data_IF_668475622898
#
_entry.id   IF_668475622898
#
_cell.length_a   1.000
_cell.length_b   1.000
_cell.length_c   1.000
_cell.angle_alpha   90.00
_cell.angle_beta   90.00
_cell.angle_gamma   90.00
#
_symmetry.space_group_name_H-M   'P 1'
#
loop_
_entity.id
_entity.type
_entity.pdbx_description
1 polymer ?
#
# COMPACT_ATOMS: atom_id res chain seq x y z
N UNK A 1 -28.11 -6.67 23.24
CA UNK A 1 -26.79 -6.38 24.45
C UNK A 1 -26.07 -5.66 23.98
N UNK A 2 -25.69 -4.51 24.96
CA UNK A 2 -24.62 -3.15 24.15
C UNK A 2 -23.28 -3.68 23.94
N UNK A 3 -22.72 -3.38 22.58
CA UNK A 3 -21.63 -3.61 22.14
C UNK A 3 -20.44 -3.66 23.05
N UNK A 4 -19.37 -4.77 23.49
CA UNK A 4 -18.64 -4.86 24.48
C UNK A 4 -17.75 -3.41 24.12
N UNK A 5 -17.36 -2.52 25.17
CA UNK A 5 -16.49 -1.38 25.11
C UNK A 5 -15.25 -1.55 24.56
N UNK A 6 -14.54 -1.22 23.21
CA UNK A 6 -13.10 -1.50 22.61
C UNK A 6 -11.75 -1.50 24.23
N UNK A 7 -11.12 -2.75 23.90
CA UNK A 7 -10.28 -2.84 25.21
C UNK A 7 -9.21 -1.44 24.52
N UNK A 8 -8.51 -1.01 26.08
CA UNK A 8 -7.55 0.07 26.05
C UNK A 8 -6.32 -0.58 26.02
N UNK A 9 -5.40 -0.19 24.70
CA UNK A 9 -4.19 -0.81 24.59
C UNK A 9 -3.05 0.21 25.53
N UNK A 10 -2.22 -0.46 26.38
CA UNK A 10 -1.13 -0.40 27.01
C UNK A 10 0.31 0.38 26.10
N UNK A 11 0.40 -1.10 25.22
CA UNK A 11 1.51 -0.85 23.98
C UNK A 11 1.26 -0.63 22.71
N UNK A 12 2.00 -0.21 22.01
CA UNK A 12 1.80 0.12 20.43
C UNK A 12 1.77 -1.28 19.39
N UNK A 13 0.77 -1.69 19.27
CA UNK A 13 0.33 -2.85 18.61
C UNK A 13 0.18 -3.15 17.27
N UNK A 14 1.37 -3.89 16.90
CA UNK A 14 1.30 -4.00 15.35
C UNK A 14 0.85 -5.27 14.95
N UNK A 15 -0.52 -5.27 13.85
CA UNK A 15 -0.79 -6.72 13.46
C UNK A 15 -0.62 -6.66 11.83
N UNK A 16 -0.60 -7.75 11.27
CA UNK A 16 -0.48 -8.06 10.27
C UNK A 16 -1.76 -9.02 10.06
N UNK A 17 -2.33 -8.62 8.73
CA UNK A 17 -4.17 -9.17 8.22
C UNK A 17 -3.81 -9.57 7.08
N UNK A 18 -4.25 -10.73 6.65
CA UNK A 18 -4.31 -11.02 5.53
C UNK A 18 -5.44 -12.86 5.33
N UNK A 19 -5.76 -13.08 4.02
CA UNK A 19 -6.27 -14.41 3.76
C UNK A 19 -5.43 -15.56 3.54
N UNK A 20 -5.71 -16.76 3.53
CA UNK A 20 -4.63 -16.98 3.03
C UNK A 20 -4.72 -17.57 1.19
N UNK A 21 -3.75 -18.46 1.01
CA UNK A 21 -3.01 -18.78 0.19
C UNK A 21 -4.42 -19.33 -0.71
N UNK A 22 -4.42 -19.29 -2.39
CA UNK A 22 -5.42 -18.76 -3.02
C UNK A 22 -6.90 -18.48 -1.91
N UNK A 23 -7.44 -17.88 -1.40
CA UNK A 23 -8.76 -17.42 -0.98
C UNK A 23 -8.56 -15.89 -1.19
N UNK A 24 -9.87 -15.82 -1.88
CA UNK A 24 -10.40 -14.60 -2.58
C UNK A 24 -11.35 -14.05 -1.25
N UNK A 25 -11.82 -15.06 0.01
CA UNK A 25 -12.54 -14.39 0.50
C UNK A 25 -12.10 -13.02 1.89
N UNK A 26 -11.82 -12.09 1.04
CA UNK A 26 -11.61 -10.86 2.07
C UNK A 26 -12.75 -10.05 2.88
N UNK A 27 -13.68 -10.29 2.48
CA UNK A 27 -14.76 -9.16 3.43
C UNK A 27 -15.01 -9.86 4.63
N UNK A 28 -14.21 -11.22 5.20
CA UNK A 28 -14.37 -10.96 6.89
C UNK A 28 -13.49 -10.51 7.27
N UNK A 29 -11.85 -10.82 7.11
CA UNK A 29 -10.59 -10.29 7.16
C UNK A 29 -10.66 -8.30 6.72
N UNK A 30 -11.40 -7.93 6.24
CA UNK A 30 -11.83 -6.41 6.09
C UNK A 30 -12.88 -6.12 6.96
N UNK A 31 -13.88 -6.91 7.56
CA UNK A 31 -14.36 -6.54 8.54
C UNK A 31 -13.52 -5.73 10.05
N UNK A 32 -12.63 -7.11 10.25
CA UNK A 32 -12.28 -7.42 11.46
C UNK A 32 -11.13 -6.79 11.90
N UNK A 33 -10.12 -5.94 10.59
CA UNK A 33 -8.82 -5.20 10.50
C UNK A 33 -9.71 -4.08 10.81
N UNK A 34 -10.66 -3.32 10.36
CA UNK A 34 -11.39 -1.91 10.72
C UNK A 34 -11.12 -2.12 11.78
N UNK A 35 -11.96 -2.77 12.70
CA UNK A 35 -11.86 -2.96 14.67
C UNK A 35 -11.12 -3.27 15.01
N UNK A 36 -9.64 -3.63 14.78
CA UNK A 36 -8.58 -3.92 15.48
C UNK A 36 -8.25 -2.21 15.12
N UNK A 37 -8.07 -1.58 14.09
CA UNK A 37 -7.63 -0.49 13.98
C UNK A 37 -8.46 0.78 14.59
N UNK A 38 -9.62 0.54 14.80
CA UNK A 38 -10.68 1.40 15.36
C UNK A 38 -10.30 1.19 17.13
N UNK A 39 -9.99 -0.06 17.45
CA UNK A 39 -9.41 -0.72 18.96
C UNK A 39 -8.06 0.49 19.16
N UNK A 40 -7.24 0.68 18.40
CA UNK A 40 -6.23 1.70 18.24
C UNK A 40 -5.14 0.77 17.53
N UNK A 41 -4.70 -0.27 17.10
CA UNK A 41 -3.83 -1.06 16.86
C UNK A 41 -3.28 -0.51 15.60
N UNK A 42 -2.38 -0.26 15.08
CA UNK A 42 -1.32 -0.67 13.82
C UNK A 42 -1.48 -1.91 13.09
N UNK A 43 -2.19 -1.38 12.11
CA UNK A 43 -2.70 -2.52 10.65
C UNK A 43 -2.17 -2.65 9.61
N UNK A 44 -1.25 -3.68 9.78
CA UNK A 44 -0.04 -3.94 8.03
C UNK A 44 -1.52 -5.25 7.35
N UNK A 45 -2.06 -4.62 6.23
CA UNK A 45 -3.40 -5.61 5.77
C UNK A 45 -2.10 -5.71 4.61
N UNK A 46 -2.26 -7.25 3.67
CA UNK A 46 -1.91 -7.60 2.83
C UNK A 46 -2.85 -7.77 1.88
N UNK A 47 -4.30 -8.19 2.07
CA UNK A 47 -5.22 -8.54 1.22
C UNK A 47 -5.49 -9.87 1.22
N UNK A 48 -5.55 -10.30 -0.08
CA UNK A 48 -6.14 -11.48 -0.14
C UNK A 48 -5.14 -12.55 -0.62
N UNK A 49 -5.29 -13.85 -0.89
CA UNK A 49 -4.04 -14.72 -1.93
C UNK A 49 -2.99 -14.72 -1.08
N UNK A 50 -2.43 -14.98 0.32
CA UNK A 50 -1.13 -14.93 0.28
C UNK A 50 -0.48 -16.38 0.99
N UNK A 51 0.62 -16.08 0.54
CA UNK A 51 1.56 -17.70 1.09
C UNK A 51 1.95 -17.40 2.35
N UNK A 52 1.96 -18.61 3.27
CA UNK A 52 2.69 -18.28 4.50
C UNK A 52 3.94 -17.16 4.38
N UNK A 53 5.23 -17.73 3.57
CA UNK A 53 5.88 -17.09 3.91
C UNK A 53 5.90 -15.91 3.51
N UNK A 54 5.29 -15.27 2.35
CA UNK A 54 4.65 -13.54 2.84
C UNK A 54 3.82 -13.21 3.82
N UNK A 55 3.33 -13.80 4.26
CA UNK A 55 2.93 -13.17 6.17
C UNK A 55 3.82 -13.28 7.00
N UNK A 56 4.58 -14.41 6.88
CA UNK A 56 5.47 -14.56 8.02
C UNK A 56 7.00 -13.55 7.51
N UNK A 57 7.71 -13.15 6.42
CA UNK A 57 8.35 -12.27 5.97
C UNK A 57 7.29 -11.18 6.81
N UNK A 58 6.73 -10.40 6.62
CA UNK A 58 6.14 -9.42 6.55
C UNK A 58 5.92 -9.17 8.13
N UNK A 59 5.30 -10.01 8.98
CA UNK A 59 5.04 -9.97 10.16
C UNK A 59 6.69 -9.82 10.96
N UNK A 60 7.99 -10.70 10.51
CA UNK A 60 8.92 -10.32 10.95
C UNK A 60 9.87 -8.78 10.86
N UNK A 61 9.87 -8.43 9.45
CA UNK A 61 9.84 -7.48 8.93
C UNK A 61 8.92 -6.14 9.76
N UNK A 62 7.82 -6.31 10.17
CA UNK A 62 6.98 -5.05 10.85
C UNK A 62 7.27 -5.56 12.42
N UNK A 63 8.55 -6.67 13.11
CA UNK A 63 8.02 -6.94 14.34
C UNK A 63 6.97 -7.05 15.10
N UNK A 64 5.60 -7.55 14.18
CA UNK A 64 4.46 -7.24 14.90
C UNK A 64 3.96 -8.33 15.81
N UNK A 65 3.34 -8.34 16.86
CA UNK A 65 3.32 -8.88 18.14
C UNK A 65 1.88 -10.06 17.58
N UNK A 66 1.29 -10.16 16.33
CA UNK A 66 -0.03 -10.71 15.91
C UNK A 66 -0.23 -10.64 14.70
N UNK A 67 -0.34 -12.19 13.79
CA UNK A 67 -0.81 -12.60 12.77
C UNK A 67 -2.04 -12.52 13.09
N UNK A 68 -3.05 -11.80 11.85
CA UNK A 68 -4.80 -12.14 11.78
C UNK A 68 -4.80 -13.24 10.80
N UNK A 69 -5.41 -14.37 10.83
CA UNK A 69 -5.48 -14.94 9.16
C UNK A 69 -6.82 -15.45 9.16
N UNK A 70 -7.44 -14.89 7.56
CA UNK A 70 -8.90 -15.79 7.55
C UNK A 70 -8.39 -16.92 6.42
N UNK A 71 -9.04 -18.12 6.41
CA UNK A 71 -8.94 -19.25 5.70
C UNK A 71 -10.28 -19.75 5.64
N UNK A 72 -11.03 -19.54 4.66
CA UNK A 72 -12.36 -20.10 3.82
C UNK A 72 -12.34 -21.05 2.39
N UNK A 73 -11.24 -21.70 2.35
CA UNK A 73 -11.26 -22.55 1.09
C UNK A 73 -10.69 -23.99 1.92
N UNK A 74 -10.29 -24.20 2.83
CA UNK A 74 -9.61 -25.25 3.48
C UNK A 74 -8.65 -25.52 3.48
N UNK A 75 -7.35 -26.52 3.71
CA UNK A 75 -6.04 -26.55 4.01
C UNK A 75 -5.62 -25.51 5.22
N UNK A 76 -6.23 -25.37 5.95
CA UNK A 76 -6.27 -24.13 7.11
C UNK A 76 -5.14 -24.95 8.16
N UNK A 77 -5.23 -26.19 8.43
CA UNK A 77 -4.29 -27.09 9.17
C UNK A 77 -2.98 -26.90 8.42
N UNK A 78 -2.88 -27.14 7.79
CA UNK A 78 -1.52 -27.06 7.23
C UNK A 78 -0.74 -25.80 7.08
N UNK A 79 -1.78 -24.84 6.31
CA UNK A 79 -1.11 -23.40 6.72
C UNK A 79 -0.67 -23.14 7.91
N UNK A 80 -1.95 -23.13 9.05
CA UNK A 80 -1.38 -22.42 10.20
C UNK A 80 -0.37 -23.44 10.90
N UNK A 81 -0.35 -24.78 10.66
CA UNK A 81 1.28 -25.04 10.95
C UNK A 81 2.66 -24.75 10.80
N UNK A 82 2.36 -25.17 9.33
CA UNK A 82 3.42 -24.38 8.63
C UNK A 82 3.88 -22.51 9.04
N UNK A 83 3.28 -22.05 9.00
CA UNK A 83 3.24 -20.79 9.81
C UNK A 83 4.50 -20.56 10.68
N UNK A 84 3.30 -21.20 12.25
CA UNK A 84 4.23 -21.66 13.07
C UNK A 84 5.29 -22.25 13.65
N UNK A 85 5.68 -23.41 12.30
CA UNK A 85 6.81 -23.31 12.25
C UNK A 85 7.57 -22.80 11.49
N UNK A 86 7.88 -21.78 10.59
CA UNK A 86 8.35 -20.67 9.60
C UNK A 86 8.47 -19.52 10.53
N UNK A 87 7.22 -19.29 11.67
CA UNK A 87 8.01 -18.36 12.59
C UNK A 87 8.78 -19.18 13.74
N UNK A 88 9.01 -20.16 14.25
CA UNK A 88 10.01 -20.64 14.85
C UNK A 88 11.04 -21.08 14.31
N UNK A 89 11.65 -21.40 13.02
CA UNK A 89 12.96 -21.86 12.27
C UNK A 89 13.38 -20.00 12.27
N UNK A 90 12.85 -19.23 12.18
CA UNK A 90 13.19 -17.70 11.93
C UNK A 90 13.35 -17.01 13.18
N UNK A 91 13.04 -17.99 14.67
CA UNK A 91 13.37 -16.71 15.76
C UNK A 91 12.29 -15.97 16.03
N UNK A 92 11.25 -16.08 15.64
CA UNK A 92 10.05 -15.26 15.72
C UNK A 92 9.02 -15.99 16.33
N UNK A 93 9.01 -16.75 17.33
CA UNK A 93 8.25 -17.40 17.40
C UNK A 93 7.42 -16.83 18.63
N UNK A 94 7.47 -15.80 19.14
CA UNK A 94 6.66 -14.93 19.67
C UNK A 94 5.41 -14.35 19.31
N UNK A 95 5.26 -13.98 17.79
CA UNK A 95 4.52 -13.46 17.51
C UNK A 95 3.25 -14.73 17.40
N UNK A 96 2.15 -13.88 17.86
CA UNK A 96 0.84 -14.97 17.66
C UNK A 96 0.32 -14.83 16.74
N UNK A 97 -0.42 -15.98 16.75
CA UNK A 97 -1.01 -16.45 15.36
C UNK A 97 -2.16 -16.66 15.70
N UNK A 98 -3.53 -15.82 14.94
CA UNK A 98 -4.59 -15.64 15.39
C UNK A 98 -5.28 -16.29 13.82
N UNK A 99 -6.69 -16.64 13.63
CA UNK A 99 -7.65 -16.82 12.38
C UNK A 99 -8.89 -17.11 12.68
N UNK A 100 -9.15 -17.73 11.64
CA UNK A 100 -11.03 -17.57 11.55
C UNK A 100 -11.10 -17.79 9.84
N UNK A 101 -12.27 -19.23 9.73
CA UNK A 101 -12.83 -19.88 8.88
C UNK A 101 -14.19 -19.97 8.74
N UNK A 102 -15.15 -19.08 9.85
CA UNK A 102 -16.47 -19.50 9.83
C UNK A 102 -16.88 -20.97 9.91
N UNK A 103 -17.84 -21.66 9.31
CA UNK A 103 -17.83 -23.01 9.44
C UNK A 103 -16.45 -24.12 8.83
N UNK A 104 -15.59 -23.78 8.49
CA UNK A 104 -14.66 -24.45 7.31
C UNK A 104 -13.43 -24.77 8.41
N UNK A 105 -13.66 -24.46 9.11
CA UNK A 105 -12.64 -25.08 10.59
C UNK A 105 -13.62 -25.57 11.28
N UNK A 106 -13.20 -26.55 11.04
CA UNK A 106 -14.15 -27.79 12.96
C UNK A 106 -13.22 -27.87 14.13
N UNK A 107 -14.55 -27.60 14.97
CA UNK A 107 -14.19 -27.78 16.19
C UNK A 107 -12.68 -28.42 16.80
N UNK A 108 -12.88 -29.79 16.44
CA UNK A 108 -11.38 -30.71 16.41
C UNK A 108 -10.26 -30.10 15.93
N UNK A 109 -10.33 -29.81 14.94
CA UNK A 109 -9.44 -28.72 14.15
C UNK A 109 -9.31 -27.36 15.09
N UNK A 110 -9.85 -26.88 15.33
CA UNK A 110 -9.90 -25.87 16.41
C UNK A 110 -8.68 -25.95 17.48
N UNK A 111 -9.03 -26.95 18.34
CA UNK A 111 -8.63 -27.62 19.77
C UNK A 111 -6.92 -28.53 18.86
N UNK A 112 -6.94 -28.78 17.92
CA UNK A 112 -5.87 -29.48 17.36
C UNK A 112 -4.68 -28.61 17.25
N UNK A 113 -5.12 -27.37 16.43
CA UNK A 113 -3.90 -26.29 15.95
C UNK A 113 -3.86 -25.11 17.18
N UNK A 114 -4.61 -25.51 18.68
CA UNK A 114 -4.26 -24.72 19.80
C UNK A 114 -3.28 -25.47 20.16
N UNK A 115 -3.74 -26.83 20.33
CA UNK A 115 -2.76 -27.81 20.98
C UNK A 115 -1.18 -27.80 19.92
N UNK A 116 -1.08 -27.62 19.08
CA UNK A 116 0.31 -26.87 18.08
C UNK A 116 0.86 -26.09 18.28
N UNK A 117 0.24 -25.15 19.19
CA UNK A 117 0.80 -23.69 19.40
C UNK A 117 -0.01 -22.55 18.52
N UNK A 118 -0.82 -22.54 17.76
CA UNK A 118 -1.90 -21.37 17.55
C UNK A 118 -2.59 -20.91 18.75
N UNK A 119 -2.84 -19.50 18.70
CA UNK A 119 -2.73 -18.99 20.28
C UNK A 119 -4.52 -18.69 20.13
N UNK A 120 -5.06 -18.42 18.80
CA UNK A 120 -6.55 -18.53 18.94
C UNK A 120 -7.46 -18.61 17.47
N UNK A 121 -8.37 -19.33 17.41
CA UNK A 121 -9.14 -19.61 16.17
C UNK A 121 -10.54 -19.65 16.67
N UNK A 122 -11.05 -18.18 15.98
CA UNK A 122 -12.72 -18.05 16.73
C UNK A 122 -13.27 -18.69 15.56
N UNK A 123 -14.57 -19.35 16.10
CA UNK A 123 -15.31 -19.99 15.42
C UNK A 123 -16.73 -19.32 15.41
N UNK A 124 -17.52 -19.96 14.63
CA UNK A 124 -19.13 -18.87 14.09
C UNK A 124 -19.63 -18.83 15.67
N UNK A 125 -19.49 -19.80 17.03
CA UNK A 125 -20.26 -19.70 18.17
C UNK A 125 -19.44 -18.55 18.94
N UNK A 126 -18.41 -18.25 18.50
CA UNK A 126 -17.03 -17.35 19.41
C UNK A 126 -17.90 -16.06 19.13
N UNK A 127 -18.05 -15.83 17.74
CA UNK A 127 -18.94 -14.47 17.04
C UNK A 127 -20.08 -14.53 17.71
N UNK A 128 -20.86 -15.40 17.97
CA UNK A 128 -22.30 -15.30 18.32
C UNK A 128 -22.18 -15.44 20.41
N UNK A 129 -21.65 -15.46 20.82
CA UNK A 129 -21.40 -15.15 22.37
C UNK A 129 -20.38 -13.76 22.67
N UNK A 130 -19.12 -13.82 21.96
CA UNK A 130 -18.77 -12.69 22.17
C UNK A 130 -18.76 -11.41 21.32
N UNK A 131 -19.54 -11.37 20.73
CA UNK A 131 -19.61 -10.61 19.61
C UNK A 131 -18.25 -9.98 18.55
N UNK A 132 -18.45 -9.43 17.48
CA UNK A 132 -17.33 -9.15 17.06
C UNK A 132 -16.15 -7.95 18.00
N UNK A 133 -16.32 -6.86 18.17
CA UNK A 133 -15.82 -6.45 18.91
C UNK A 133 -15.01 -7.55 20.35
N UNK A 134 -16.29 -8.18 20.88
CA UNK A 134 -15.50 -9.20 21.54
C UNK A 134 -14.38 -10.32 21.60
N UNK A 135 -14.07 -10.54 20.31
CA UNK A 135 -13.07 -11.39 19.69
C UNK A 135 -11.99 -10.41 19.36
N UNK A 136 -11.54 -9.40 18.72
CA UNK A 136 -11.20 -8.18 18.53
C UNK A 136 -10.42 -7.86 19.97
N UNK A 137 -11.35 -7.58 21.26
CA UNK A 137 -10.48 -7.60 22.25
C UNK A 137 -10.01 -8.56 23.05
N UNK A 138 -10.35 -9.58 23.04
CA UNK A 138 -9.41 -11.06 23.14
C UNK A 138 -7.87 -11.27 22.16
N UNK A 139 -8.27 -10.94 21.36
CA UNK A 139 -6.93 -10.96 20.34
C UNK A 139 -5.89 -9.95 20.29
N UNK A 140 -6.59 -8.47 21.16
CA UNK A 140 -5.87 -7.79 20.92
C UNK A 140 -4.99 -7.09 22.61
N UNK A 141 -6.15 -8.18 23.58
CA UNK A 141 -5.25 -8.02 24.94
C UNK A 141 -4.12 -9.10 25.20
N UNK A 142 -4.59 -10.53 24.37
CA UNK A 142 -3.17 -11.23 23.94
C UNK A 142 -2.79 -10.29 23.03
N UNK A 143 -1.21 -10.09 22.37
CA UNK A 143 -0.90 -9.17 21.81
C UNK A 143 -0.33 -8.09 22.38
N UNK A 144 -1.04 -7.70 23.62
CA UNK A 144 -0.83 -6.23 23.85
C UNK A 144 0.45 -5.99 25.32
N UNK A 145 2.09 -6.64 24.13
CA UNK A 145 3.39 -7.04 24.86
C UNK A 145 4.08 -6.08 24.34
N UNK A 146 5.57 -5.86 24.77
CA UNK A 146 6.68 -5.33 24.41
C UNK A 146 6.91 -7.08 23.49
N UNK A 147 7.39 -7.35 22.36
CA UNK A 147 7.89 -7.99 21.86
C UNK A 147 9.89 -8.48 22.46
N UNK A 148 9.99 -9.51 22.79
CA UNK A 148 11.28 -9.64 23.31
C UNK A 148 12.57 -9.66 22.58
N UNK A 149 13.75 -9.51 23.60
CA UNK A 149 14.79 -9.02 22.92
C UNK A 149 15.63 -10.47 22.75
N UNK A 150 15.57 -10.88 20.85
CA UNK A 150 15.81 -12.04 20.80
C UNK A 150 17.52 -12.00 20.53
N UNK A 151 18.02 -10.73 20.39
CA UNK A 151 19.40 -10.62 20.33
C UNK A 151 20.46 -10.48 21.32
N UNK A 152 19.89 -9.67 22.05
CA UNK A 152 20.80 -9.33 23.33
C UNK A 152 21.67 -8.45 23.06
N UNK A 153 22.87 -8.98 23.16
CA UNK A 153 24.45 -8.37 22.87
C UNK A 153 24.57 -8.80 21.48
N UNK A 154 24.02 -10.08 20.59
CA UNK A 154 24.24 -10.03 19.36
C UNK A 154 23.94 -9.46 18.15
N UNK A 155 22.89 -8.37 18.75
CA UNK A 155 21.78 -7.57 17.76
C UNK A 155 22.68 -6.78 16.91
N UNK A 156 24.22 -6.10 17.05
CA UNK A 156 25.25 -5.20 16.17
C UNK A 156 24.96 -6.58 15.20
N UNK A 157 25.77 -7.26 14.82
CA UNK A 157 26.70 -8.42 14.46
C UNK A 157 25.41 -8.95 13.61
N UNK A 158 24.00 -9.34 14.01
CA UNK A 158 22.67 -9.58 13.70
C UNK A 158 22.21 -8.38 12.08
N UNK A 159 22.20 -7.22 13.18
CA UNK A 159 21.90 -6.35 11.96
C UNK A 159 23.25 -6.31 10.64
N UNK A 160 24.69 -5.95 11.07
CA UNK A 160 25.31 -6.20 9.95
C UNK A 160 25.39 -7.41 8.99
N UNK A 161 25.12 -8.87 9.18
CA UNK A 161 24.00 -9.94 8.69
C UNK A 161 22.85 -9.10 7.81
N UNK A 162 22.21 -8.14 8.05
CA UNK A 162 20.83 -7.99 7.31
C UNK A 162 19.95 -9.16 7.85
N UNK A 163 20.21 -9.56 8.75
CA UNK A 163 19.01 -10.51 9.57
C UNK A 163 17.92 -9.15 10.16
N UNK A 164 16.81 -10.05 8.74
CA UNK A 164 15.59 -9.28 9.12
C UNK A 164 15.11 -9.09 10.27
N UNK A 165 14.72 -10.00 10.87
CA UNK A 165 14.34 -9.76 12.57
C UNK A 165 14.89 -8.97 13.25
N UNK A 166 16.51 -8.43 13.34
CA UNK A 166 17.05 -7.84 13.69
C UNK A 166 16.90 -6.35 13.43
N UNK A 167 16.67 -6.36 12.12
CA UNK A 167 16.64 -5.05 11.99
C UNK A 167 15.48 -4.82 12.09
N UNK A 168 14.01 -5.38 13.09
CA UNK A 168 12.88 -5.01 13.13
C UNK A 168 13.19 -4.41 13.87
N UNK A 169 13.70 -5.52 15.34
CA UNK A 169 13.67 -4.99 16.43
C UNK A 169 14.90 -3.82 16.57
N UNK A 170 15.60 -3.44 16.16
CA UNK A 170 16.59 -2.38 16.35
C UNK A 170 15.82 -0.91 15.91
N UNK A 171 15.05 -1.51 14.75
CA UNK A 171 13.85 -0.13 14.39
C UNK A 171 13.02 -0.14 15.82
N UNK A 172 12.72 -0.83 16.10
CA UNK A 172 11.42 -1.16 17.16
C UNK A 172 11.65 -0.16 18.27
N UNK A 173 13.47 -0.94 18.73
CA UNK A 173 14.03 -0.30 19.95
C UNK A 173 14.69 1.23 19.64
N UNK A 174 14.65 2.00 18.88
CA UNK A 174 14.50 2.83 18.06
C UNK A 174 13.65 4.29 18.49
N UNK A 175 12.51 3.73 17.83
CA UNK A 175 11.18 4.09 17.63
C UNK A 175 10.43 3.95 19.54
N UNK A 176 10.82 3.12 19.86
CA UNK A 176 10.63 3.05 21.80
C UNK A 176 11.32 3.99 22.78
N UNK A 177 12.85 4.69 21.97
CA UNK A 177 13.66 5.70 22.43
C UNK A 177 14.74 4.75 23.30
N UNK A 178 15.09 3.71 23.24
CA UNK A 178 15.78 2.28 24.07
C UNK A 178 17.27 2.59 22.62
N UNK A 179 17.68 3.85 22.55
CA UNK A 179 18.89 4.02 22.17
C UNK A 179 20.08 3.58 22.53
N UNK A 180 19.94 2.86 23.35
CA UNK A 180 21.81 2.29 24.03
C UNK A 180 21.76 1.52 23.53
N UNK A 181 20.52 0.52 23.04
CA UNK A 181 20.66 -0.90 22.07
C UNK A 181 21.18 -0.40 20.94
N UNK A 182 21.08 0.57 20.20
CA UNK A 182 21.22 0.80 18.74
C UNK A 182 22.44 2.05 18.62
N UNK A 183 23.28 1.78 19.82
CA UNK A 183 24.74 2.94 19.93
C UNK A 183 25.14 2.99 18.50
N UNK A 184 25.52 1.62 18.49
CA UNK A 184 26.25 1.11 16.74
C UNK A 184 26.01 2.15 15.79
N UNK A 185 25.25 2.27 15.71
CA UNK A 185 24.22 3.27 14.48
C UNK A 185 25.01 4.64 14.25
N UNK A 186 25.57 4.96 15.34
CA UNK A 186 26.44 6.28 15.61
C UNK A 186 27.73 6.09 14.80
N UNK A 187 27.57 7.55 14.02
CA UNK A 187 28.71 7.92 12.99
C UNK A 187 28.15 6.61 11.56
N UNK A 188 27.81 5.90 11.36
CA UNK A 188 27.37 4.93 10.04
C UNK A 188 27.13 6.39 8.72
N UNK A 189 27.93 5.89 7.60
CA UNK A 189 27.56 6.38 6.59
C UNK A 189 26.30 6.20 6.13
N UNK A 190 25.54 6.90 5.74
CA UNK A 190 24.51 7.25 5.20
C UNK A 190 24.30 6.54 3.78
N UNK A 191 23.65 5.44 3.66
CA UNK A 191 23.06 5.32 2.65
C UNK A 191 22.41 6.02 1.74
N UNK A 192 22.52 6.20 0.46
CA UNK A 192 21.06 7.32 -0.48
C UNK A 192 20.13 7.28 -0.17
N UNK A 193 19.45 7.98 -0.21
CA UNK A 193 17.75 8.17 0.84
C UNK A 193 17.34 8.63 -0.63
N UNK A 194 16.26 7.88 -1.69
CA UNK A 194 15.07 8.70 -2.28
C UNK A 194 13.84 8.48 -1.45
N UNK A 195 13.56 10.31 -1.53
CA UNK A 195 12.15 10.53 -1.20
C UNK A 195 10.91 10.97 -1.98
N UNK A 196 10.02 9.88 -1.59
CA UNK A 196 9.20 9.88 -2.39
C UNK A 196 7.94 10.39 -1.85
N UNK A 197 7.31 11.54 -2.06
CA UNK A 197 5.81 12.32 -1.68
C UNK A 197 5.21 12.60 -2.59
N UNK A 198 3.98 13.20 -2.58
CA UNK A 198 2.84 13.13 -3.49
C UNK A 198 1.29 12.89 -2.83
N UNK A 199 0.95 13.88 -4.08
CA UNK A 199 -0.75 13.78 -3.24
C UNK A 199 -1.52 12.36 -3.01
N UNK A 200 -2.29 12.45 -1.66
CA UNK A 200 -2.91 10.99 -1.65
C UNK A 200 -3.64 10.15 -2.98
N UNK A 201 -3.35 9.07 -2.61
CA UNK A 201 -3.88 8.40 -4.39
C UNK A 201 -3.49 8.76 -5.58
N UNK A 202 -2.13 9.25 -5.75
CA UNK A 202 -1.52 9.87 -6.74
C UNK A 202 -1.03 8.58 -7.66
N UNK A 203 -0.69 7.24 -6.53
CA UNK A 203 -0.03 6.24 -6.78
C UNK A 203 1.28 5.70 -6.36
N UNK A 204 1.47 6.54 -5.38
CA UNK A 204 3.30 6.93 -5.34
C UNK A 204 3.41 5.21 -4.77
N UNK A 205 2.96 4.63 -4.03
CA UNK A 205 3.30 3.27 -3.28
C UNK A 205 3.22 1.75 -4.80
N UNK A 206 2.09 1.94 -5.82
CA UNK A 206 2.42 1.29 -6.78
C UNK A 206 3.61 1.65 -7.94
N UNK A 207 3.76 3.18 -7.89
CA UNK A 207 5.29 3.60 -8.48
C UNK A 207 6.19 3.14 -7.63
N UNK A 208 6.44 3.34 -6.65
CA UNK A 208 7.56 2.85 -5.72
C UNK A 208 7.69 0.98 -6.07
N UNK A 209 6.84 0.46 -5.99
CA UNK A 209 6.94 -0.99 -6.62
C UNK A 209 7.55 -1.26 -7.79
N UNK A 210 6.96 -0.20 -8.67
CA UNK A 210 7.52 -0.39 -10.12
C UNK A 210 8.85 0.20 -10.52
N UNK A 211 9.63 1.17 -9.41
CA UNK A 211 10.88 1.30 -8.66
C UNK A 211 11.61 0.14 -8.19
N UNK A 212 11.38 -0.33 -7.58
CA UNK A 212 12.01 -1.13 -6.92
C UNK A 212 12.22 -2.78 -7.71
N UNK A 213 10.86 -3.16 -8.53
CA UNK A 213 11.20 -3.73 -9.87
C UNK A 213 12.07 -3.69 -10.48
N UNK A 214 12.48 -2.36 -11.18
CA UNK A 214 13.68 -2.22 -12.14
C UNK A 214 15.19 -1.93 -11.68
N UNK A 215 14.84 -1.92 -10.38
CA UNK A 215 16.25 -2.02 -9.60
C UNK A 215 16.62 -3.15 -9.26
N UNK A 216 15.83 -4.12 -9.13
CA UNK A 216 16.08 -5.38 -8.86
C UNK A 216 16.54 -5.76 -10.03
N UNK A 217 16.08 -5.49 -11.11
CA UNK A 217 16.53 -5.76 -12.69
C UNK A 217 17.44 -5.24 -13.50
N UNK A 218 17.82 -4.29 -12.92
CA UNK A 218 19.17 -3.31 -13.28
C UNK A 218 20.44 -3.83 -12.79
N UNK A 219 20.31 -4.01 -11.34
CA UNK A 219 21.50 -4.49 -10.26
C UNK A 219 20.73 -5.94 -9.79
N UNK A 220 21.66 -6.89 -9.98
CA UNK A 220 21.90 -8.25 -9.47
C UNK A 220 22.68 -8.57 -7.91
N UNK A 221 23.00 -7.48 -7.70
CA UNK A 221 23.98 -7.27 -6.55
C UNK A 221 23.31 -6.49 -5.63
N UNK A 222 23.03 -5.43 -5.81
CA UNK A 222 22.16 -4.10 -4.67
C UNK A 222 21.36 -4.55 -4.15
N UNK A 223 21.06 -4.54 -2.86
CA UNK A 223 19.50 -4.31 -1.75
C UNK A 223 19.46 -2.85 -1.74
N UNK A 224 17.96 -3.32 -1.65
CA UNK A 224 17.28 -1.87 -0.96
C UNK A 224 16.25 -1.88 -0.08
N UNK A 225 16.09 -0.67 0.91
CA UNK A 225 15.13 -1.07 1.92
C UNK A 225 14.26 -0.24 1.73
N UNK A 226 13.12 -0.01 1.91
CA UNK A 226 11.69 0.67 1.74
C UNK A 226 10.86 1.39 2.87
N UNK A 227 11.09 2.13 3.59
CA UNK A 227 10.41 3.04 4.43
C UNK A 227 8.85 3.35 4.14
N UNK A 228 8.21 3.06 4.41
CA UNK A 228 6.86 3.73 3.84
C UNK A 228 5.91 4.35 5.12
N UNK A 229 5.66 5.19 5.31
CA UNK A 229 4.47 6.09 6.11
C UNK A 229 2.92 6.19 5.82
N UNK A 230 1.94 5.97 6.44
CA UNK A 230 0.98 6.18 6.31
C UNK A 230 0.18 6.86 7.33
N UNK A 231 -0.73 7.57 7.29
CA UNK A 231 -1.66 8.32 8.57
C UNK A 231 -2.22 7.87 9.26
N UNK A 232 -1.76 8.04 10.36
CA UNK A 232 -3.01 7.36 11.37
C UNK A 232 -3.97 8.36 11.71
N UNK A 233 -5.25 7.16 12.74
CA UNK A 233 -6.59 7.97 12.60
C UNK A 233 -6.33 8.86 13.93
N UNK A 234 -6.69 10.04 13.85
CA UNK A 234 -6.57 11.14 14.95
C UNK A 234 -7.47 10.52 16.43
N UNK A 235 -8.71 10.34 15.78
CA UNK A 235 -9.53 9.90 17.04
C UNK A 235 -9.40 8.34 18.07
N UNK A 236 -8.45 7.56 16.92
CA UNK A 236 -8.17 5.83 17.67
C UNK A 236 -7.37 5.68 17.78
N UNK A 237 -6.19 6.66 17.63
CA UNK A 237 -4.26 6.13 17.63
C UNK A 237 -4.49 5.16 16.57
N UNK A 238 -4.75 4.62 16.18
CA UNK A 238 -4.87 3.21 15.13
C UNK A 238 -4.52 3.74 14.19
N UNK A 239 -3.78 2.88 13.12
CA UNK A 239 -3.33 3.23 11.79
C UNK A 239 -3.50 2.17 10.82
N UNK A 240 -3.95 2.34 9.29
CA UNK A 240 -3.91 1.07 8.45
C UNK A 240 -3.08 1.66 7.43
N UNK A 241 -1.57 0.35 7.88
CA UNK A 241 -0.56 0.34 7.41
C UNK A 241 -0.72 -0.53 5.88
N UNK A 242 -0.85 0.67 4.77
CA UNK A 242 -1.65 -0.10 3.17
C UNK A 242 -0.56 -0.09 2.12
N UNK A 243 -0.02 0.86 2.17
CA UNK A 243 1.04 0.80 1.20
C UNK A 243 1.79 -0.41 0.77
N UNK A 244 1.81 -1.54 1.90
CA UNK A 244 2.58 -2.86 1.53
C UNK A 244 1.32 -3.52 0.96
N UNK A 245 0.14 -3.56 0.71
CA UNK A 245 -0.60 -4.27 0.04
C UNK A 245 -0.54 -3.92 -1.46
N UNK A 246 0.03 -2.53 -2.00
CA UNK A 246 0.43 -2.36 -3.24
C UNK A 246 2.15 -2.72 -3.52
N UNK A 247 2.68 -3.89 -2.72
CA UNK A 247 4.00 -4.05 -3.22
C UNK A 247 4.38 -5.35 -3.66
N UNK A 248 4.43 -6.04 -4.79
CA UNK A 248 4.61 -7.00 -5.29
C UNK A 248 6.20 -7.37 -5.64
N UNK A 249 6.83 -6.46 -5.92
CA UNK A 249 8.52 -6.67 -5.94
C UNK A 249 9.10 -6.91 -5.08
N UNK A 250 8.54 -6.81 -3.70
CA UNK A 250 9.26 -6.27 -2.06
C UNK A 250 9.20 -8.14 -1.20
N UNK A 251 8.81 -9.15 -2.11
CA UNK A 251 8.80 -10.05 -1.96
C UNK A 251 10.12 -10.70 -2.47
N UNK A 252 11.21 -10.58 -1.84
CA UNK A 252 12.94 -10.36 -2.93
C UNK A 252 13.97 -10.61 -1.46
N UNK A 253 14.57 -11.48 -1.20
CA UNK A 253 15.79 -11.82 -0.14
C UNK A 253 17.05 -9.97 -0.55
N UNK A 254 16.64 -9.58 -1.32
CA UNK A 254 17.33 -8.35 -1.41
C UNK A 254 16.45 -6.95 -1.25
N UNK A 255 15.64 -7.49 -0.69
CA UNK A 255 14.57 -5.79 -0.48
C UNK A 255 13.76 -6.22 1.55
N UNK A 256 14.17 -5.07 1.81
CA UNK A 256 13.66 -5.19 3.42
C UNK A 256 12.69 -4.11 2.65
N UNK A 257 11.25 -4.16 3.88
CA UNK A 257 10.88 -3.30 3.98
C UNK A 257 10.07 -3.23 5.29
N UNK A 258 9.68 -1.62 5.99
CA UNK A 258 9.44 -1.18 7.06
C UNK A 258 7.52 -0.24 7.36
N UNK A 259 7.05 -0.04 7.76
CA UNK A 259 5.65 0.53 7.42
C UNK A 259 5.95 1.48 8.92
N UNK A 260 5.48 2.91 8.91
CA UNK A 260 5.72 3.27 9.87
C UNK A 260 4.16 4.12 10.15
N UNK A 261 3.34 4.39 11.31
CA UNK A 261 2.21 5.20 11.31
C UNK A 261 2.91 7.07 11.80
N UNK A 262 1.93 7.76 11.59
CA UNK A 262 2.51 9.24 11.47
C UNK A 262 2.30 9.61 13.11
N UNK A 263 1.71 8.59 13.67
CA UNK A 263 1.51 8.89 15.32
C UNK A 263 1.27 10.23 15.56
N UNK A 264 1.60 11.79 14.77
CA UNK A 264 0.76 12.83 15.42
C UNK A 264 1.36 13.49 13.99
N UNK A 265 0.77 15.11 14.19
CA UNK A 265 0.29 15.52 13.51
C UNK A 265 1.28 16.80 12.98
N UNK A 266 2.72 16.39 13.45
CA UNK A 266 3.78 18.12 12.41
C UNK A 266 5.22 17.69 12.86
N UNK A 267 5.79 16.58 13.43
CA UNK A 267 6.68 16.58 14.69
C UNK A 267 7.33 15.44 14.26
N UNK A 268 6.74 13.95 15.04
CA UNK A 268 7.26 13.27 15.26
C UNK A 268 7.63 12.22 14.21
N UNK A 269 7.51 12.44 12.65
CA UNK A 269 7.74 11.69 11.99
C UNK A 269 8.81 11.41 10.96
N UNK A 270 9.57 12.45 11.16
CA UNK A 270 11.12 12.80 11.09
C UNK A 270 11.95 11.64 11.76
N UNK A 271 11.69 12.26 12.97
CA UNK A 271 12.74 11.02 14.04
C UNK A 271 12.74 9.57 13.61
N UNK A 272 11.91 9.15 13.87
CA UNK A 272 11.19 7.45 13.40
C UNK A 272 11.78 7.01 12.26
N UNK A 273 11.63 7.90 11.42
CA UNK A 273 12.13 7.55 9.88
C UNK A 273 13.58 8.08 10.10
N UNK A 274 14.06 8.74 10.30
CA UNK A 274 15.68 8.79 10.90
C UNK A 274 16.28 7.97 11.22
N UNK A 275 15.92 7.74 12.69
CA UNK A 275 16.64 6.34 13.36
C UNK A 275 16.25 5.06 12.40
N UNK A 276 15.34 4.80 11.32
CA UNK A 276 15.46 3.72 10.27
C UNK A 276 16.55 3.63 9.39
N UNK A 277 16.62 4.56 8.70
CA UNK A 277 17.66 4.77 8.25
C UNK A 277 19.05 5.06 8.25
N UNK A 278 19.26 5.60 9.67
CA UNK A 278 20.68 5.25 10.28
C UNK A 278 20.67 3.42 10.68
N UNK A 279 19.65 3.05 11.20
CA UNK A 279 19.90 1.25 11.18
C UNK A 279 20.15 0.57 9.72
N UNK A 280 19.09 1.23 8.98
CA UNK A 280 19.48 0.49 7.52
C UNK A 280 20.41 0.93 7.00
N UNK A 281 21.62 2.13 6.98
CA UNK A 281 22.48 2.45 6.44
C UNK A 281 23.44 1.56 7.21
N UNK A 282 23.46 1.37 8.69
CA UNK A 282 24.68 0.54 9.22
C UNK A 282 24.47 -1.07 8.63
N UNK A 283 23.16 -1.65 8.26
CA UNK A 283 22.87 -2.99 7.73
C UNK A 283 23.88 -2.63 6.26
N UNK A 284 23.96 -1.63 5.42
CA UNK A 284 25.09 -1.35 4.06
C UNK A 284 23.69 -1.92 2.80
N UNK A 285 22.55 -1.36 3.19
CA UNK A 285 21.76 -1.25 2.22
C UNK A 285 22.37 -0.48 1.02
N UNK A 286 22.05 -0.43 0.28
CA UNK A 286 22.69 0.67 -1.43
C UNK A 286 21.47 0.98 -1.80
N UNK A 287 20.37 1.68 -1.60
CA UNK A 287 19.28 2.80 -1.49
C UNK A 287 18.25 2.38 -0.53
N UNK A 288 17.76 3.56 0.11
CA UNK A 288 16.81 3.40 1.08
C UNK A 288 15.53 4.35 0.31
N UNK A 289 14.50 4.06 0.27
CA UNK A 289 13.27 5.05 -0.15
C UNK A 289 12.44 4.87 0.64
N UNK A 290 11.97 6.13 1.01
CA UNK A 290 11.43 6.39 2.30
C UNK A 290 9.93 7.22 1.20
N UNK A 291 8.79 6.59 1.63
CA UNK A 291 7.59 6.91 0.85
C UNK A 291 6.61 7.68 2.03
N UNK A 292 6.15 8.95 1.90
CA UNK A 292 5.32 9.85 2.90
C UNK A 292 4.31 9.36 2.43
N UNK A 293 3.11 9.76 3.83
CA UNK A 293 1.89 9.26 3.72
C UNK A 293 1.32 10.53 2.76
N UNK A 294 0.54 10.49 2.18
CA UNK A 294 -0.31 11.32 0.84
C UNK A 294 -0.50 12.54 1.75
N UNK A 295 0.49 13.84 1.14
CA UNK A 295 0.38 14.93 1.41
C UNK A 295 -0.39 15.93 0.61
N UNK A 296 -0.08 17.04 1.59
CA UNK A 296 -1.13 18.90 1.14
C UNK A 296 -0.24 19.04 0.26
N UNK A 297 -0.52 20.40 -0.06
CA UNK A 297 0.33 21.05 -1.09
C UNK A 297 1.57 21.63 -0.92
N UNK A 298 1.44 21.58 0.14
CA UNK A 298 2.50 22.46 1.21
C UNK A 298 3.49 21.87 2.61
N UNK A 299 3.74 21.01 2.05
CA UNK A 299 4.13 19.61 2.93
C UNK A 299 5.90 19.41 2.27
N UNK A 300 6.58 19.33 2.58
CA UNK A 300 8.10 19.05 2.35
C UNK A 300 9.35 18.57 2.87
N UNK A 301 8.64 17.94 4.13
CA UNK A 301 9.53 17.14 5.12
C UNK A 301 10.19 16.31 4.74
N UNK A 302 10.08 15.18 3.47
CA UNK A 302 10.62 14.66 2.94
C UNK A 302 12.22 15.15 2.63
N UNK A 303 11.81 16.24 1.77
CA UNK A 303 13.49 16.90 1.55
C UNK A 303 14.38 16.85 3.15
N UNK A 304 14.23 16.84 4.03
CA UNK A 304 14.95 16.74 5.08
C UNK A 304 15.51 15.71 5.31
N UNK A 305 15.34 14.74 5.15
CA UNK A 305 16.06 13.44 5.05
C UNK A 305 15.78 12.64 3.33
N UNK A 306 15.96 13.09 2.37
CA UNK A 306 16.36 12.77 1.50
C UNK A 306 17.46 13.61 0.83
N UNK A 307 18.31 12.81 -0.39
CA UNK A 307 19.42 12.91 -1.02
C UNK A 307 18.85 13.61 -2.46
N UNK A 308 17.54 12.52 -3.26
CA UNK A 308 16.84 12.80 -4.25
C UNK A 308 15.50 13.02 -3.62
N UNK A 309 14.62 13.68 -4.54
CA UNK A 309 13.17 13.62 -3.77
C UNK A 309 12.54 13.30 -5.26
N UNK A 310 11.59 12.51 -5.10
CA UNK A 310 10.64 12.37 -6.36
C UNK A 310 9.40 13.20 -5.96
N UNK A 311 8.67 13.86 -6.90
CA UNK A 311 7.06 14.25 -6.21
C UNK A 311 6.59 13.43 -7.15
N UNK A 312 5.25 12.87 -6.51
CA UNK A 312 3.77 12.10 -7.39
C UNK A 312 2.47 13.12 -7.70
N UNK A 313 1.98 13.27 -8.55
CA UNK A 313 1.21 14.03 -9.03
C UNK A 313 0.18 13.15 -9.95
N UNK A 314 -0.95 13.68 -10.32
CA UNK A 314 -2.10 13.38 -11.08
C UNK A 314 -2.03 14.13 -12.01
N UNK A 315 -2.79 13.79 -13.66
CA UNK A 315 -3.38 15.17 -14.08
C UNK A 315 -4.27 16.34 -13.83
N UNK A 316 -4.70 15.87 -12.62
CA UNK A 316 -6.33 16.23 -12.33
C UNK A 316 -5.85 17.21 -11.27
N UNK A 317 -5.39 18.48 -11.31
CA UNK A 317 -4.58 19.90 -10.31
C UNK A 317 -5.55 20.64 -10.38
N UNK A 318 -6.72 21.06 -11.01
CA UNK A 318 -7.29 21.46 -11.36
C UNK A 318 -6.88 23.12 -12.51
N UNK A 319 -6.49 24.18 -12.26
CA UNK A 319 -6.11 24.87 -12.74
C UNK A 319 -4.60 25.12 -12.97
N UNK A 320 -3.89 25.20 -13.66
CA UNK A 320 -2.82 25.66 -13.64
C UNK A 320 -1.90 26.57 -12.91
N UNK A 321 -2.32 27.32 -12.45
CA UNK A 321 -2.47 28.49 -11.17
C UNK A 321 -2.34 27.60 -9.72
N UNK A 322 -2.73 26.08 -9.94
CA UNK A 322 -2.46 25.42 -8.70
C UNK A 322 -1.06 25.22 -8.75
N UNK A 323 -0.28 25.39 -9.77
CA UNK A 323 0.80 24.25 -9.77
C UNK A 323 1.94 25.05 -8.93
N UNK A 324 1.78 27.03 -8.77
CA UNK A 324 2.16 28.31 -8.24
C UNK A 324 2.17 27.71 -6.53
N UNK A 325 1.07 26.62 -5.68
CA UNK A 325 1.06 26.34 -4.76
C UNK A 325 1.78 25.21 -4.20
N UNK A 326 2.14 24.43 -5.18
CA UNK A 326 2.69 22.99 -4.76
C UNK A 326 4.50 23.64 -4.62
N UNK A 327 4.71 23.54 -3.30
CA UNK A 327 6.16 23.64 -2.69
C UNK A 327 7.01 22.50 -3.49
N UNK A 328 6.48 21.21 -3.04
CA UNK A 328 7.27 20.13 -3.55
C UNK A 328 7.61 20.53 -5.09
N UNK A 329 6.73 21.41 -6.35
CA UNK A 329 7.52 21.86 -7.65
C UNK A 329 8.32 22.29 -7.36
N UNK A 330 8.99 23.38 -6.46
CA UNK A 330 10.17 23.91 -5.84
C UNK A 330 11.45 23.01 -5.48
N UNK A 331 10.94 21.93 -4.90
CA UNK A 331 11.85 21.44 -3.67
C UNK A 331 12.44 19.97 -4.96
N UNK A 332 11.39 19.06 -5.20
CA UNK A 332 11.38 17.99 -6.19
C UNK A 332 12.66 18.25 -7.48
N UNK A 333 13.29 16.62 -7.48
CA UNK A 333 14.41 17.17 -8.12
C UNK A 333 13.65 16.28 -9.35
N UNK A 334 12.91 15.18 -9.09
CA UNK A 334 12.02 14.58 -10.36
C UNK A 334 10.56 15.01 -10.10
N UNK A 335 9.39 14.85 -10.79
CA UNK A 335 8.25 15.25 -11.29
C UNK A 335 7.84 13.46 -11.56
N UNK A 336 7.05 12.71 -11.18
CA UNK A 336 5.99 12.27 -11.96
C UNK A 336 4.76 12.31 -11.99
N UNK A 337 4.36 12.45 -12.93
CA UNK A 337 2.86 12.76 -13.05
C UNK A 337 2.03 11.20 -13.43
N UNK A 338 1.61 10.63 -12.84
CA UNK A 338 1.53 9.37 -12.72
C UNK A 338 -0.18 9.56 -13.21
N UNK A 339 -1.11 8.29 -13.42
CA UNK A 339 -1.96 8.37 -14.31
C UNK A 339 -2.37 8.39 -15.34
N UNK A 340 -0.92 8.65 -16.21
CA UNK A 340 -1.02 9.58 -17.53
C UNK A 340 -1.72 9.26 -18.55
N UNK A 341 -2.74 7.82 -18.24
CA UNK A 341 -3.99 7.20 -18.88
C UNK A 341 -4.81 7.67 -18.66
N UNK A 342 -5.05 9.07 -17.87
CA UNK A 342 -6.25 10.30 -17.98
C UNK A 342 -6.60 11.32 -18.90
N UNK A 343 -7.48 12.14 -19.09
CA UNK A 343 -7.80 12.92 -19.87
C UNK A 343 -6.81 14.20 -19.26
N UNK A 344 -6.38 14.90 -20.70
CA UNK A 344 -5.50 16.25 -20.45
C UNK A 344 -4.11 15.93 -19.75
N UNK A 345 -3.82 14.88 -19.87
CA UNK A 345 -2.44 14.00 -19.26
C UNK A 345 -1.18 15.07 -20.08
N UNK A 346 -1.27 15.52 -21.18
CA UNK A 346 -0.79 15.62 -21.78
C UNK A 346 -0.09 17.66 -21.64
N UNK A 347 -1.52 18.01 -21.39
CA UNK A 347 -1.22 19.35 -20.99
C UNK A 347 -0.88 19.48 -19.73
N UNK A 348 -1.48 18.73 -18.81
CA UNK A 348 -0.56 18.36 -17.40
C UNK A 348 0.23 18.52 -17.76
N UNK A 349 1.46 17.49 -18.20
CA UNK A 349 2.60 17.63 -18.33
C UNK A 349 3.29 18.70 -18.51
N UNK A 350 2.38 19.93 -19.89
CA UNK A 350 2.97 20.90 -20.44
C UNK A 350 3.67 21.83 -19.20
N UNK A 351 2.41 22.06 -18.36
CA UNK A 351 1.92 22.71 -17.57
C UNK A 351 2.87 22.52 -16.46
N UNK A 352 3.25 21.19 -15.99
CA UNK A 352 4.35 20.94 -15.27
C UNK A 352 5.76 21.02 -15.07
N UNK A 353 5.75 21.21 -16.40
CA UNK A 353 7.31 21.31 -17.10
C UNK A 353 8.02 22.71 -16.69
N UNK A 354 6.62 23.42 -17.87
CA UNK A 354 6.75 24.89 -17.43
C UNK A 354 6.77 25.50 -16.17
N UNK A 355 6.18 24.70 -15.08
CA UNK A 355 6.15 25.75 -13.50
C UNK A 355 7.50 25.32 -13.21
N UNK A 356 7.85 23.85 -13.25
CA UNK A 356 9.30 23.31 -13.02
C UNK A 356 10.70 24.07 -13.69
N UNK A 357 10.30 24.69 -14.43
CA UNK A 357 11.06 25.83 -15.37
C UNK A 357 11.33 26.58 -14.41
N UNK A 358 9.72 27.43 -14.39
CA UNK A 358 9.63 28.50 -14.42
C UNK A 358 10.00 28.54 -12.39
N UNK A 359 10.19 27.95 -12.03
CA UNK A 359 10.16 28.06 -10.14
C UNK A 359 11.87 28.07 -9.66
N UNK A 360 12.77 27.34 -11.03
CA UNK A 360 13.96 27.52 -11.02
C UNK A 360 14.75 28.35 -11.70
N UNK A 361 13.83 29.36 -12.38
CA UNK A 361 14.72 30.34 -13.55
C UNK A 361 15.06 29.44 -14.57
N UNK A 362 14.69 28.75 -15.08
CA UNK A 362 15.76 27.63 -16.00
C UNK A 362 15.57 28.40 -17.57
N UNK A 363 15.09 29.33 -18.08
CA UNK A 363 14.92 29.88 -19.07
C UNK A 363 15.61 29.93 -20.22
N UNK A 364 17.08 29.39 -19.63
CA UNK A 364 17.76 28.67 -21.17
C UNK A 364 17.82 27.67 -21.52
N UNK A 365 16.86 26.57 -20.79
CA UNK A 365 16.72 25.43 -21.11
C UNK A 365 15.25 24.82 -22.10
N UNK A 366 15.11 23.83 -22.63
CA UNK A 366 13.82 23.94 -23.28
C UNK A 366 13.03 23.46 -21.76
N UNK A 367 11.65 23.50 -21.85
CA UNK A 367 10.37 23.01 -20.93
C UNK A 367 10.65 21.16 -21.63
N UNK A 368 10.57 20.70 -22.62
CA UNK A 368 10.86 19.21 -22.61
C UNK A 368 12.20 18.87 -21.98
N UNK A 369 13.19 18.94 -21.69
CA UNK A 369 14.35 18.77 -20.73
C UNK A 369 14.42 18.59 -19.34
N UNK A 370 12.70 19.25 -18.85
CA UNK A 370 12.70 19.26 -17.39
C UNK A 370 12.29 17.94 -16.94
N UNK A 371 12.85 17.59 -15.66
CA UNK A 371 12.90 16.40 -15.10
C UNK A 371 11.12 15.86 -14.68
N UNK A 372 10.39 15.95 -15.81
CA UNK A 372 9.13 15.50 -15.41
C UNK A 372 8.42 14.45 -16.28
N UNK A 373 8.17 13.44 -16.01
CA UNK A 373 7.54 12.25 -16.54
C UNK A 373 5.75 12.36 -16.47
N UNK A 374 5.82 11.63 -17.70
CA UNK A 374 4.22 11.02 -17.62
C UNK A 374 4.56 9.67 -17.58
N UNK A 375 3.72 8.43 -16.48
CA UNK A 375 3.68 7.63 -15.94
C UNK A 375 2.44 6.86 -16.03
N UNK A 376 2.63 5.55 -15.81
CA UNK A 376 1.27 4.35 -15.85
C UNK A 376 1.74 3.05 -14.84
N UNK A 377 1.89 3.51 -14.03
CA UNK A 377 2.15 2.76 -13.12
C UNK A 377 1.39 1.13 -12.63
N UNK A 378 0.17 1.33 -13.75
CA UNK A 378 -0.49 0.65 -13.43
C UNK A 378 -0.94 -0.30 -14.64
N UNK A 379 0.07 0.14 -15.67
CA UNK A 379 1.00 -0.56 -16.65
C UNK A 379 1.93 -1.51 -16.51
N UNK A 380 1.90 -2.49 -16.79
CA UNK A 380 3.63 -3.47 -16.73
C UNK A 380 4.23 -2.83 -17.92
N UNK A 381 5.46 -2.88 -17.17
CA UNK A 381 6.36 -2.66 -18.42
C UNK A 381 6.38 -0.90 -18.95
N UNK A 382 5.63 0.08 -18.50
CA UNK A 382 5.10 1.17 -18.35
C UNK A 382 6.31 1.82 -19.08
N UNK A 383 6.99 2.27 -20.53
CA UNK A 383 7.61 3.03 -20.97
C UNK A 383 7.79 4.77 -20.29
N UNK A 384 7.21 5.25 -19.96
CA UNK A 384 7.08 6.36 -19.30
C UNK A 384 7.95 6.07 -17.87
N UNK A 385 7.25 5.14 -16.76
CA UNK A 385 7.93 4.66 -16.02
C UNK A 385 9.78 4.02 -16.46
N UNK A 386 9.85 3.55 -17.24
CA UNK A 386 11.25 3.13 -17.75
C UNK A 386 11.90 4.25 -17.62
N UNK A 387 11.57 5.53 -18.20
CA UNK A 387 12.27 6.32 -18.76
C UNK A 387 12.61 7.19 -17.11
N UNK A 388 11.71 7.62 -16.21
CA UNK A 388 11.43 8.05 -14.73
C UNK A 388 12.58 7.69 -13.94
N UNK A 389 12.74 5.78 -14.11
CA UNK A 389 13.78 5.22 -13.23
C UNK A 389 14.92 5.67 -13.82
N UNK A 390 15.17 5.29 -15.05
CA UNK A 390 16.45 6.07 -15.48
C UNK A 390 17.26 7.56 -14.92
N UNK A 391 16.23 8.17 -14.86
CA UNK A 391 16.49 9.59 -15.32
C UNK A 391 16.78 9.63 -13.43
N UNK A 392 15.71 8.64 -12.24
CA UNK A 392 15.96 8.97 -11.41
C UNK A 392 17.26 8.26 -11.06
N UNK A 393 18.18 7.23 -11.46
CA UNK A 393 19.43 6.10 -11.19
C UNK A 393 20.56 7.69 -11.81
N UNK A 394 19.89 8.29 -12.72
CA UNK A 394 20.82 9.27 -12.65
C UNK A 394 21.26 10.45 -12.04
N UNK A 395 20.20 11.09 -11.53
CA UNK A 395 20.34 11.81 -10.03
C UNK A 395 20.78 11.20 -9.25
N UNK A 396 20.51 10.42 -9.07
CA UNK A 396 20.93 9.07 -7.50
C UNK A 396 22.77 9.17 -7.72
N UNK A 397 22.89 8.91 -8.72
CA UNK A 397 24.63 8.86 -9.37
C UNK A 397 25.42 10.13 -9.00
N UNK A 398 24.81 11.35 -9.43
CA UNK A 398 25.50 12.80 -9.79
C UNK A 398 25.08 13.41 -8.63
N UNK A 399 24.19 12.92 -7.34
CA UNK A 399 23.85 13.66 -6.08
C UNK A 399 24.86 13.30 -5.28
N UNK A 400 24.74 11.71 -5.15
CA UNK A 400 25.01 11.13 -4.37
C UNK A 400 27.03 10.47 -4.48
N UNK A 401 27.28 10.45 -5.70
CA UNK A 401 28.44 10.08 -6.11
C UNK A 401 28.83 9.17 -6.39
N UNK A 402 27.61 8.13 -6.76
CA UNK A 402 27.62 6.96 -7.06
C UNK A 402 28.30 6.17 -8.06
N UNK A 403 29.38 5.14 -8.16
CA UNK A 403 29.90 4.37 -8.76
C UNK A 403 28.81 3.28 -9.19
N UNK A 404 27.68 3.57 -9.80
CA UNK A 404 26.64 2.49 -10.54
C UNK A 404 26.56 3.01 -11.94
N UNK A 405 26.94 1.23 -12.42
CA UNK A 405 25.96 2.18 -14.20
C UNK A 405 25.26 0.86 -14.06
N UNK A 406 24.08 1.80 -14.41
CA UNK A 406 22.50 1.65 -15.11
C UNK A 406 22.81 1.16 -16.18
N UNK A 407 22.77 -0.67 -16.81
CA UNK A 407 22.18 -1.49 -17.61
C UNK A 407 20.38 -0.84 -18.39
N UNK A 408 20.01 -0.39 -17.66
CA UNK A 408 18.08 -0.53 -17.83
C UNK A 408 17.83 0.25 -19.10
N UNK A 409 17.60 -0.19 -19.96
CA UNK A 409 17.65 0.02 -21.75
C UNK A 409 15.83 0.86 -21.95
N UNK A 410 15.69 2.30 -22.32
CA UNK A 410 14.81 2.96 -22.18
C UNK A 410 14.46 3.05 -23.55
N UNK A 411 12.87 2.80 -23.96
CA UNK A 411 12.89 3.08 -25.40
C UNK A 411 12.32 4.12 -25.28
N UNK A 412 12.29 5.01 -26.43
CA UNK A 412 11.52 6.28 -26.89
C UNK A 412 9.99 6.08 -26.98
N UNK A 413 9.83 5.84 -26.64
CA UNK A 413 7.95 5.35 -26.55
C UNK A 413 7.67 5.95 -25.25
N UNK A 414 6.36 7.02 -25.73
CA UNK A 414 5.73 7.75 -24.48
C UNK A 414 4.69 6.54 -23.65
N UNK A 415 4.17 6.35 -23.02
CA UNK A 415 3.29 5.97 -22.14
C UNK A 415 1.99 6.16 -22.96
N UNK A 416 1.84 4.88 -23.69
CA UNK A 416 0.24 5.21 -24.17
C UNK A 416 -1.01 3.92 -23.74
N UNK A 417 -1.96 5.01 -23.56
CA UNK A 417 -2.50 3.94 -22.63
C UNK A 417 -3.65 2.87 -23.68
N UNK A 418 -3.39 1.77 -23.20
CA UNK A 418 -3.80 -0.04 -23.79
C UNK A 418 -5.33 0.72 -22.95
N UNK A 419 -6.37 1.16 -24.28
CA UNK A 419 -7.81 1.10 -24.23
C UNK A 419 -8.12 -0.27 -24.61
N UNK A 420 -9.33 -0.89 -23.42
CA UNK A 420 -9.90 -1.84 -23.51
C UNK A 420 -11.52 -1.25 -23.71
N UNK A 421 -12.15 -0.36 -23.18
CA UNK A 421 -12.83 0.60 -23.85
C UNK A 421 -12.70 1.88 -24.96
N UNK A 422 -12.72 1.64 -26.03
CA UNK A 422 -12.17 3.18 -26.43
C UNK A 422 -13.04 4.61 -26.09
N UNK A 423 -12.40 5.94 -25.85
CA UNK A 423 -13.15 6.98 -25.22
C UNK A 423 -14.04 7.64 -25.13
N UNK A 424 -14.66 7.29 -26.94
CA UNK A 424 -15.75 7.50 -27.15
C UNK A 424 -16.41 6.72 -26.78
N UNK A 425 -16.65 5.33 -26.66
CA UNK A 425 -17.82 4.32 -26.18
C UNK A 425 -18.12 4.32 -24.51
N UNK A 426 -17.50 5.40 -23.84
CA UNK A 426 -17.23 5.38 -22.04
C UNK A 426 -18.54 5.64 -21.83
N UNK A 427 -19.69 5.68 -22.18
CA UNK A 427 -21.07 6.12 -22.06
C UNK A 427 -22.09 4.76 -22.50
N UNK A 428 -21.87 3.91 -22.75
CA UNK A 428 -22.36 2.66 -23.78
C UNK A 428 -23.31 2.08 -22.09
N UNK A 429 -23.39 2.20 -21.91
CA UNK A 429 -23.94 1.62 -20.61
C UNK A 429 -25.32 2.30 -20.48
N UNK A 430 -25.02 3.58 -20.48
CA UNK A 430 -26.13 5.03 -20.29
C UNK A 430 -26.91 4.96 -22.00
N UNK A 431 -26.32 4.40 -22.65
CA UNK A 431 -26.96 4.03 -23.94
C UNK A 431 -28.12 3.15 -24.66
N UNK A 432 -27.08 1.78 -23.66
CA UNK A 432 -28.31 0.77 -23.63
C UNK A 432 -29.21 1.19 -22.52
N UNK A 433 -29.52 2.08 -21.60
CA UNK A 433 -30.29 2.36 -20.17
C UNK A 433 -31.23 3.02 -21.45
N UNK A 434 -31.11 3.96 -21.90
CA UNK A 434 -31.61 5.30 -22.93
C UNK A 434 -32.41 4.34 -24.07
N UNK A 435 -31.64 3.80 -24.52
CA UNK A 435 -32.45 2.34 -25.29
C UNK A 435 -33.17 1.81 -25.02
N UNK A 436 -33.59 1.04 -24.26
CA UNK A 436 -34.73 0.20 -23.39
C UNK A 436 -35.48 1.52 -23.11
N UNK A 437 -35.73 2.57 -22.76
CA UNK A 437 -36.75 3.59 -22.02
C UNK A 437 -36.97 3.98 -23.49
N UNK A 438 -36.36 4.75 -24.54
CA UNK A 438 -37.00 4.34 -26.17
C UNK A 438 -38.26 3.26 -26.81
N UNK A 439 -36.98 2.12 -26.49
CA UNK A 439 -38.00 1.02 -26.70
C UNK A 439 -39.57 0.51 -26.17
N UNK A 440 -39.24 0.57 -24.55
CA UNK A 440 -40.74 1.02 -23.68
C UNK A 440 -41.77 1.80 -24.21
N UNK A 441 -41.21 3.05 -24.54
CA UNK A 441 -42.51 4.38 -25.21
C UNK A 441 -42.82 3.68 -26.19
N UNK A 442 -41.64 3.18 -27.32
CA UNK A 442 -41.94 3.02 -28.68
C UNK A 442 -43.60 1.75 -28.09
N UNK A 443 -43.05 0.78 -27.64
CA UNK A 443 -44.03 0.10 -27.08
C UNK A 443 -45.44 -0.01 -27.06
N UNK A 444 -45.43 0.92 -25.08
CA UNK A 444 -46.50 1.83 -25.04
C UNK A 444 -47.70 2.69 -26.12
N UNK A 445 -46.73 3.34 -27.08
CA UNK A 445 -47.06 3.69 -28.60
C UNK A 445 -47.79 2.91 -28.69
N UNK A 446 -47.50 1.73 -29.24
CA UNK A 446 -47.71 0.79 -30.19
C UNK A 446 -49.12 -0.06 -29.76
N UNK A 447 -48.94 -0.09 -28.62
CA UNK A 447 -49.96 -0.90 -28.08
C UNK A 447 -51.22 -0.31 -27.76
N UNK A 448 -51.29 1.20 -26.96
CA UNK A 448 -52.04 1.86 -27.36
C UNK A 448 -52.74 2.57 -28.77
N UNK A 449 -51.73 2.59 -29.52
CA UNK A 449 -52.31 2.36 -31.51
C UNK A 449 -53.49 1.33 -31.43
N UNK A 450 -52.44 0.21 -31.24
CA UNK A 450 -53.45 -1.18 -31.66
C UNK A 450 -54.75 -1.30 -30.90
N UNK A 451 -54.69 -0.73 -29.31
CA UNK A 451 -56.12 -0.30 -28.72
C UNK A 451 -56.91 0.19 -28.99
N UNK A 452 -56.83 1.58 -30.07
CA UNK A 452 -57.74 2.47 -30.59
C UNK A 452 -58.54 1.63 -32.09
N UNK A 453 -57.41 1.29 -32.63
CA UNK A 453 -58.11 0.03 -33.29
C UNK A 453 -58.70 -0.59 -33.44
N UNK A 454 -58.61 -1.74 -31.99
CA UNK A 454 -59.46 -2.71 -32.10
C UNK A 454 -60.69 -1.92 -31.63
N UNK A 455 -61.01 -1.14 -30.82
CA UNK A 455 -62.13 0.07 -30.46
C UNK A 455 -62.68 0.50 -31.78
N UNK A 456 -61.85 0.92 -32.47
CA UNK A 456 -62.96 1.61 -33.77
C UNK A 456 -63.51 0.57 -34.52
N UNK A 457 -62.49 -0.49 -34.86
CA UNK A 457 -63.50 -1.72 -35.13
C UNK A 457 -64.51 -2.23 -34.58
N UNK A 458 -64.42 -2.64 -33.23
CA UNK A 458 -65.20 -3.43 -32.46
C UNK A 458 -66.66 -2.19 -32.68
N UNK A 459 -66.19 -1.15 -33.16
CA UNK A 459 -67.85 0.21 -32.91
C UNK A 459 -68.54 -0.12 -34.37
N UNK A 460 -67.38 -0.21 -35.28
CA UNK A 460 -68.14 -0.92 -36.73
C UNK A 460 -68.40 -1.64 -36.44
N UNK A 461 -67.74 -3.00 -36.14
CA UNK A 461 -68.62 -4.42 -36.31
C UNK A 461 -70.07 -4.20 -35.95
N UNK A 462 -70.63 -3.28 -34.23
CA UNK A 462 -71.55 -3.05 -33.85
C UNK A 462 -72.51 -2.77 -34.61
N UNK A 463 -72.14 -1.76 -34.93
CA UNK A 463 -73.15 -0.83 -35.78
C UNK A 463 -73.00 -1.59 -37.27
N UNK A 464 -72.61 -2.97 -37.64
CA UNK A 464 -73.13 -3.20 -38.72
C UNK A 464 -74.15 -4.47 -38.43
N UNK A 465 -73.89 -5.07 -37.01
CA UNK A 465 -74.74 -6.18 -36.24
C UNK A 465 -76.25 -5.91 -35.96
N UNK A 466 -76.57 -4.46 -36.27
CA UNK A 466 -77.89 -4.26 -36.27
C UNK A 466 -78.39 -4.37 -38.15
#
# INVERSE_FOLDING_TARGET
>A
MQAPQPYKLKHKIRIVTAASLFDGHDAAINVMRRIIQATGAEVIHLGHNRSVAEVVDCAIQEDAQAIAMTSYQGGHVEYFQYMYDLLKERGAGHIRIFGGGGGTILPTEIEHLHGYGITRLYSPDDGRSLGLQGMINDLVERSDYIPPDVFGDDLEDAVSARNPLALAQAISFAERGAYDKVAFVKGTKRAPVLGITGTGGAGKSSLTDEIVRRFLEDFTDKTIAVVSVDPSKRKTGGALLGDRIRMNAVSNGRVYMRSFATREANVAMNKNVTDAIDVLSYAGFDLIIVETAGIGQSDSQITDVADVSMYVMTPEYGAASQLEKIDMIDYADIIALNKFDKRGALDALRDVKKQYQRSRQLFNRKPDEMPVYGTIASQFNDPGANTLYRSLIDALVHKCGLDWASTYTVTDEMSEKIYIIPPDRTRYLAEIVEENQRYDRYAGQQADLARRLWRLRGAIDEMKGT
#
